data_IF_111508163461
#
_entry.id   IF_111508163461
#
_cell.length_a   1.000
_cell.length_b   1.000
_cell.length_c   1.000
_cell.angle_alpha   90.00
_cell.angle_beta   90.00
_cell.angle_gamma   90.00
#
_symmetry.space_group_name_H-M   'P 1'
#
loop_
_entity.id
_entity.type
_entity.pdbx_description
1 polymer ?
#
# COMPACT_ATOMS: atom_id res chain seq x y z
N UNK A 1 38.53 -5.58 -15.47
CA UNK A 1 37.97 -6.83 -16.38
C UNK A 1 36.98 -6.82 -15.63
N UNK A 2 35.64 -5.53 -16.73
CA UNK A 2 34.36 -5.53 -16.13
C UNK A 2 33.64 -6.61 -16.88
N UNK A 3 33.04 -6.90 -15.69
CA UNK A 3 32.40 -8.16 -16.07
C UNK A 3 30.73 -7.24 -16.32
N UNK A 4 30.47 -7.11 -17.53
CA UNK A 4 29.25 -7.14 -18.57
C UNK A 4 27.75 -7.83 -17.71
N UNK A 5 27.50 -6.71 -16.79
CA UNK A 5 26.31 -6.90 -16.54
C UNK A 5 24.86 -7.38 -17.42
N UNK A 6 25.02 -8.89 -17.40
CA UNK A 6 23.67 -9.44 -18.12
C UNK A 6 22.79 -8.24 -17.83
N UNK A 7 21.89 -8.50 -19.02
CA UNK A 7 20.31 -7.43 -18.49
C UNK A 7 19.73 -8.25 -17.38
N UNK A 8 19.35 -7.20 -16.09
CA UNK A 8 18.88 -7.56 -15.52
C UNK A 8 17.54 -8.33 -15.76
N UNK A 9 16.81 -9.24 -15.37
CA UNK A 9 14.82 -9.68 -16.14
C UNK A 9 14.37 -8.96 -15.00
N UNK A 10 13.81 -8.38 -15.51
CA UNK A 10 12.93 -7.13 -14.39
C UNK A 10 11.08 -7.61 -14.82
N UNK A 11 11.00 -7.06 -13.07
CA UNK A 11 9.28 -7.86 -12.99
C UNK A 11 8.75 -6.61 -12.82
N UNK A 12 7.87 -6.98 -13.47
CA UNK A 12 6.76 -5.74 -13.08
C UNK A 12 5.64 -6.26 -12.18
N UNK A 13 5.30 -6.06 -10.61
CA UNK A 13 4.20 -7.02 -9.74
C UNK A 13 2.88 -5.67 -9.69
N UNK A 14 1.70 -6.06 -9.86
CA UNK A 14 0.69 -4.98 -9.75
C UNK A 14 0.42 -5.92 -8.27
N UNK A 15 -0.29 -4.58 -7.49
CA UNK A 15 -1.06 -4.26 -6.80
C UNK A 15 -2.60 -4.89 -7.12
N UNK A 16 -2.96 -6.16 -6.64
CA UNK A 16 -4.21 -6.53 -7.05
C UNK A 16 -4.96 -6.50 -4.99
N UNK A 17 -6.33 -5.89 -5.40
CA UNK A 17 -7.25 -5.61 -4.19
C UNK A 17 -8.04 -6.76 -3.67
N UNK A 18 -7.42 -6.58 -2.29
CA UNK A 18 -8.14 -8.21 -1.55
C UNK A 18 -9.37 -7.64 -1.03
N UNK A 19 -10.29 -7.72 -1.76
CA UNK A 19 -11.71 -7.57 -1.63
C UNK A 19 -12.37 -8.15 -0.27
N UNK A 20 -11.87 -9.55 0.02
CA UNK A 20 -12.20 -10.52 1.09
C UNK A 20 -11.54 -9.90 2.48
N UNK A 21 -10.21 -9.76 2.14
CA UNK A 21 -9.51 -9.13 3.63
C UNK A 21 -10.41 -7.42 3.84
N UNK A 22 -10.25 -6.47 2.66
CA UNK A 22 -11.00 -5.14 2.73
C UNK A 22 -12.70 -5.46 3.18
N UNK A 23 -13.28 -6.16 3.23
CA UNK A 23 -14.39 -6.54 3.37
C UNK A 23 -14.77 -7.20 4.87
N UNK A 24 -13.62 -7.87 5.36
CA UNK A 24 -13.46 -8.46 6.68
C UNK A 24 -13.29 -7.46 7.65
N UNK A 25 -12.48 -6.47 7.31
CA UNK A 25 -12.14 -5.22 7.59
C UNK A 25 -13.31 -4.35 7.81
N UNK A 26 -14.12 -4.48 7.16
CA UNK A 26 -15.53 -3.20 7.08
C UNK A 26 -16.22 -3.93 8.46
N UNK A 27 -16.19 -5.09 7.66
CA UNK A 27 -17.39 -6.09 9.11
C UNK A 27 -17.07 -5.66 10.26
N UNK A 28 -15.67 -5.92 10.88
CA UNK A 28 -15.06 -5.50 11.79
C UNK A 28 -15.28 -4.23 12.64
N UNK A 29 -15.25 -3.18 11.76
CA UNK A 29 -16.41 -1.59 12.33
C UNK A 29 -17.45 -1.78 12.34
N UNK A 30 -18.24 -2.11 11.26
CA UNK A 30 -19.89 -2.59 11.34
C UNK A 30 -20.53 -2.74 12.60
N UNK A 31 -19.73 -4.13 12.87
CA UNK A 31 -19.85 -4.93 14.27
C UNK A 31 -19.90 -4.05 15.56
N UNK A 32 -18.31 -3.38 16.01
CA UNK A 32 -18.84 -2.41 16.86
C UNK A 32 -19.44 -1.62 17.12
N UNK A 33 -19.85 -0.83 15.51
CA UNK A 33 -20.90 0.31 15.93
C UNK A 33 -22.32 -0.21 15.91
N UNK A 34 -22.48 -1.82 15.56
CA UNK A 34 -23.85 -2.52 15.91
C UNK A 34 -23.53 -3.01 17.80
N UNK A 35 -22.64 -3.60 17.70
CA UNK A 35 -22.75 -3.58 19.47
C UNK A 35 -22.44 -2.79 20.62
N UNK A 36 -22.32 -1.13 20.07
CA UNK A 36 -21.73 -0.72 20.91
C UNK A 36 -20.32 -0.53 21.33
N UNK A 37 -20.13 -1.37 21.09
CA UNK A 37 -18.46 -2.19 21.87
C UNK A 37 -16.82 -0.89 21.43
N UNK A 38 -16.37 -0.94 22.53
CA UNK A 38 -14.79 0.09 21.56
C UNK A 38 -14.06 -1.06 21.18
N UNK A 39 -13.06 -0.59 20.41
CA UNK A 39 -11.45 -1.13 19.26
C UNK A 39 -11.44 -1.46 20.17
N UNK A 40 -10.39 -2.54 19.93
CA UNK A 40 -8.85 -2.72 21.14
C UNK A 40 -7.97 -1.51 21.15
N UNK A 41 -7.38 -1.32 21.62
CA UNK A 41 -6.17 -0.51 21.97
C UNK A 41 -5.31 -0.57 20.99
N UNK A 42 -5.12 0.28 20.82
CA UNK A 42 -4.10 0.43 19.21
C UNK A 42 -4.16 -0.49 17.98
N UNK A 43 -5.95 -0.74 17.92
CA UNK A 43 -6.47 -1.44 16.68
C UNK A 43 -6.42 -0.09 15.67
N UNK A 44 -6.35 -0.63 13.98
CA UNK A 44 -6.72 0.00 13.13
C UNK A 44 -7.82 -0.38 12.51
N UNK A 45 -8.94 0.82 12.23
CA UNK A 45 -10.18 0.18 11.94
C UNK A 45 -9.87 0.42 10.73
N UNK A 46 -10.78 0.32 9.18
CA UNK A 46 -10.48 0.64 7.78
C UNK A 46 -11.12 1.64 7.74
N UNK A 47 -10.70 2.39 6.92
CA UNK A 47 -11.65 3.63 6.51
C UNK A 47 -12.40 3.57 5.47
N UNK A 48 -13.44 4.09 4.99
CA UNK A 48 -14.57 3.72 4.44
C UNK A 48 -13.86 3.98 2.46
N UNK A 49 -13.19 4.62 2.52
CA UNK A 49 -12.00 5.17 1.43
C UNK A 49 -11.29 4.35 0.97
N UNK A 50 -10.54 3.19 1.85
CA UNK A 50 -9.44 2.38 2.06
C UNK A 50 -9.55 1.13 1.33
N UNK A 51 -8.71 0.54 0.60
CA UNK A 51 -8.79 -0.65 0.46
C UNK A 51 -7.90 -1.52 0.80
N UNK A 52 -7.47 -2.77 0.85
CA UNK A 52 -6.47 -3.44 1.39
C UNK A 52 -6.32 -4.37 0.03
N UNK A 53 -4.77 -3.58 -0.30
CA UNK A 53 -4.22 -4.99 -1.66
C UNK A 53 -3.37 -5.58 -1.45
N UNK A 54 -2.87 -6.80 -2.38
CA UNK A 54 -1.75 -7.74 -2.14
C UNK A 54 -0.60 -7.58 -3.04
N UNK A 55 0.65 -7.80 -2.84
CA UNK A 55 1.31 -7.51 -4.02
C UNK A 55 2.21 -8.99 -3.69
N UNK A 56 2.11 -9.64 -4.48
CA UNK A 56 2.39 -11.11 -4.63
C UNK A 56 3.96 -11.37 -5.21
N UNK A 57 4.87 -11.56 -4.38
CA UNK A 57 6.35 -11.46 -4.98
C UNK A 57 6.42 -12.63 -5.82
N UNK A 58 7.09 -13.28 -6.34
CA UNK A 58 7.12 -15.06 -7.25
C UNK A 58 8.63 -14.98 -7.11
N UNK A 59 9.64 -14.18 -6.56
CA UNK A 59 10.69 -14.71 -5.99
C UNK A 59 11.10 -13.90 -4.63
N UNK A 60 12.07 -14.27 -4.31
CA UNK A 60 12.30 -13.31 -3.51
C UNK A 60 13.40 -12.15 -3.38
N UNK A 61 14.54 -12.90 -4.50
CA UNK A 61 15.75 -11.94 -4.83
C UNK A 61 15.34 -11.08 -5.81
N UNK A 62 14.66 -9.71 -5.12
CA UNK A 62 14.42 -8.59 -5.90
C UNK A 62 14.83 -7.54 -5.62
N UNK A 63 15.72 -6.39 -6.49
CA UNK A 63 15.76 -5.30 -6.21
C UNK A 63 14.79 -4.26 -6.74
N UNK A 64 14.14 -3.31 -5.77
CA UNK A 64 13.66 -2.40 -6.62
C UNK A 64 14.00 -1.30 -7.51
N UNK A 65 13.11 -0.80 -8.42
CA UNK A 65 13.71 -0.22 -9.39
C UNK A 65 13.13 1.28 -9.41
N UNK A 66 11.57 1.12 -9.09
CA UNK A 66 10.77 2.78 -9.13
C UNK A 66 9.19 2.00 -9.18
N UNK A 67 8.54 2.99 -8.80
CA UNK A 67 7.05 2.79 -8.67
C UNK A 67 6.63 2.85 -10.06
N UNK A 68 5.89 2.19 -10.58
CA UNK A 68 4.57 2.75 -11.68
C UNK A 68 3.15 3.09 -11.09
N UNK A 69 2.47 4.00 -11.26
CA UNK A 69 1.56 4.51 -10.34
C UNK A 69 0.93 5.76 -11.55
N UNK A 70 -0.82 5.36 -11.13
CA UNK A 70 -1.50 6.69 -12.40
C UNK A 70 -2.41 6.46 -11.51
N UNK A 71 -2.84 8.24 -11.75
CA UNK A 71 -4.57 8.30 -11.43
C UNK A 71 -5.36 8.68 -12.83
N UNK A 72 -6.68 8.25 -12.69
CA UNK A 72 -7.83 8.38 -13.67
C UNK A 72 -8.47 10.07 -13.62
N UNK A 73 -7.58 10.89 -12.63
CA UNK A 73 -8.34 12.07 -11.70
C UNK A 73 -6.82 12.95 -11.22
N UNK A 74 -7.60 13.78 -10.72
CA UNK A 74 -7.38 14.70 -9.71
C UNK A 74 -7.05 13.69 -8.25
N UNK A 75 -6.63 14.35 -7.47
CA UNK A 75 -6.61 14.37 -5.89
C UNK A 75 -4.86 13.59 -5.56
N UNK A 76 -5.48 12.43 -4.10
CA UNK A 76 -4.20 12.45 -3.50
C UNK A 76 -4.52 10.85 -3.38
N UNK A 77 -3.46 10.13 -3.47
CA UNK A 77 -3.77 8.34 -2.81
C UNK A 77 -2.09 8.45 -2.35
N UNK A 78 -2.55 7.82 -1.16
CA UNK A 78 -1.28 7.05 -0.28
C UNK A 78 -1.29 5.80 0.21
N UNK A 79 -0.27 4.89 0.13
CA UNK A 79 0.33 3.55 0.29
C UNK A 79 0.66 3.69 1.56
N UNK A 80 0.22 2.40 2.43
CA UNK A 80 0.73 2.59 3.15
C UNK A 80 0.96 0.57 3.41
N UNK A 81 2.52 0.39 3.70
CA UNK A 81 2.77 -0.94 4.04
C UNK A 81 2.37 -1.50 4.84
N UNK A 82 2.28 -2.40 5.21
CA UNK A 82 1.92 -3.74 6.73
C UNK A 82 2.49 -4.34 6.72
N UNK A 83 3.41 -4.34 8.12
CA UNK A 83 4.39 -5.55 8.11
C UNK A 83 3.75 -7.02 8.13
N UNK A 84 4.98 -7.67 7.23
CA UNK A 84 4.45 -9.39 7.23
C UNK A 84 4.40 -10.55 8.14
N UNK A 85 4.37 -9.74 9.53
CA UNK A 85 4.11 -10.31 10.63
C UNK A 85 2.86 -10.16 11.37
N UNK A 86 1.90 -9.63 10.52
CA UNK A 86 0.50 -9.43 10.57
C UNK A 86 0.14 -10.69 9.96
N UNK A 87 -1.19 -11.27 10.43
CA UNK A 87 -1.99 -12.75 10.37
C UNK A 87 -3.15 -11.95 10.04
N UNK A 88 -4.24 -11.88 8.75
CA UNK A 88 -5.16 -11.09 9.17
C UNK A 88 -6.31 -12.19 9.63
N UNK A 89 -6.08 -13.38 9.87
CA UNK A 89 -7.09 -14.40 9.74
C UNK A 89 -7.13 -14.77 11.81
N UNK A 90 -5.70 -14.31 11.49
CA UNK A 90 -5.74 -14.72 13.70
C UNK A 90 -5.91 -13.25 14.56
N UNK A 91 -5.16 -12.02 14.13
CA UNK A 91 -5.31 -10.61 15.02
C UNK A 91 -6.26 -9.86 13.83
N UNK A 92 -6.53 -8.66 14.76
CA UNK A 92 -7.03 -7.24 13.82
C UNK A 92 -5.34 -6.28 13.73
N UNK A 93 -5.63 -5.49 12.62
CA UNK A 93 -4.75 -5.20 12.15
C UNK A 93 -4.29 -3.73 13.77
N UNK A 94 -2.85 -3.77 13.62
CA UNK A 94 -2.62 -2.64 14.61
C UNK A 94 -2.21 -1.55 14.41
N UNK A 95 -2.19 0.03 14.40
CA UNK A 95 -1.23 1.08 13.88
C UNK A 95 -0.07 0.53 14.17
N UNK A 96 0.64 0.25 14.66
CA UNK A 96 2.32 -0.03 14.98
C UNK A 96 2.55 -1.13 14.06
N UNK A 97 1.39 -1.75 13.40
CA UNK A 97 1.89 -2.14 12.11
C UNK A 97 2.17 -1.79 10.55
N UNK A 98 1.47 -1.03 10.79
CA UNK A 98 1.62 0.53 9.45
C UNK A 98 3.02 0.52 9.79
N UNK A 99 3.48 0.60 8.41
CA UNK A 99 4.61 0.75 7.48
C UNK A 99 5.32 2.16 7.45
N UNK A 100 6.10 2.99 8.00
CA UNK A 100 6.96 3.86 7.62
C UNK A 100 7.84 3.97 6.88
N UNK A 101 8.69 4.19 5.68
CA UNK A 101 7.76 6.26 5.55
C UNK A 101 6.51 5.12 4.58
N UNK A 102 5.19 6.15 4.44
CA UNK A 102 4.31 5.98 3.62
C UNK A 102 4.52 6.65 2.24
N UNK A 103 4.04 5.73 0.70
CA UNK A 103 3.88 5.77 -0.22
C UNK A 103 2.83 7.43 -0.82
N UNK A 104 2.78 8.70 -1.32
CA UNK A 104 1.92 9.25 -1.60
C UNK A 104 2.06 10.15 -2.71
N UNK A 105 1.23 9.21 -4.21
CA UNK A 105 1.35 10.35 -4.67
C UNK A 105 -0.06 11.46 -4.93
N UNK A 106 -0.17 12.25 -6.20
CA UNK A 106 -0.78 13.53 -6.19
C UNK A 106 -0.73 13.93 -7.58
N UNK A 107 -1.88 14.53 -8.18
CA UNK A 107 -2.55 15.59 -9.14
C UNK A 107 -3.27 16.63 -8.19
N UNK A 108 -3.12 17.58 -8.87
CA UNK A 108 -3.68 18.82 -8.34
C UNK A 108 -5.12 19.24 -9.44
N UNK A 109 -6.04 20.11 -8.78
CA UNK A 109 -6.90 20.46 -9.96
C UNK A 109 -6.44 21.60 -11.11
N UNK A 110 -5.46 22.14 -11.10
CA UNK A 110 -5.09 22.80 -11.97
C UNK A 110 -3.76 21.93 -13.00
N UNK A 111 -3.26 20.89 -12.62
CA UNK A 111 -2.19 20.35 -13.03
C UNK A 111 -2.76 19.67 -14.20
N UNK A 112 -2.28 19.65 -15.48
CA UNK A 112 -3.02 18.74 -16.26
C UNK A 112 -3.07 17.24 -16.26
N UNK A 113 -3.80 16.23 -16.84
CA UNK A 113 -3.89 14.66 -16.66
C UNK A 113 -2.87 14.11 -17.24
N UNK A 114 -2.29 14.75 -18.58
CA UNK A 114 -0.79 14.07 -19.15
C UNK A 114 0.48 13.97 -18.38
N UNK A 115 0.66 14.93 -17.42
CA UNK A 115 1.67 15.40 -16.81
C UNK A 115 1.84 14.14 -15.57
N UNK A 116 3.16 13.64 -14.93
CA UNK A 116 3.46 12.77 -14.06
C UNK A 116 2.68 13.19 -12.88
N UNK A 117 2.34 12.28 -12.15
CA UNK A 117 2.00 12.54 -10.98
C UNK A 117 2.93 12.68 -9.64
N UNK A 118 2.95 14.12 -8.89
CA UNK A 118 4.09 14.64 -7.93
C UNK A 118 3.61 13.62 -7.18
N UNK A 119 4.83 13.28 -6.46
CA UNK A 119 5.44 12.32 -4.81
C UNK A 119 6.51 13.06 -4.46
N UNK A 120 6.52 12.55 -3.08
CA UNK A 120 7.82 12.86 -1.94
C UNK A 120 8.57 11.94 -2.79
N UNK A 121 9.42 11.79 -3.46
CA UNK A 121 10.60 11.09 -3.94
C UNK A 121 11.72 10.63 -3.27
N UNK A 122 11.85 11.19 -1.66
CA UNK A 122 12.86 10.18 -0.64
C UNK A 122 11.98 8.94 -0.24
N UNK A 123 10.76 9.71 0.31
CA UNK A 123 9.71 8.73 0.71
C UNK A 123 9.23 7.58 0.00
N UNK A 124 9.00 7.93 -1.57
CA UNK A 124 9.10 6.75 -2.71
C UNK A 124 10.06 5.97 -2.66
N UNK A 125 11.17 6.34 -2.66
CA UNK A 125 12.10 5.30 -3.07
C UNK A 125 12.44 4.55 -1.65
N UNK A 126 12.57 5.28 -0.29
CA UNK A 126 12.72 4.22 0.75
C UNK A 126 12.07 3.32 1.21
N UNK A 127 10.53 4.02 0.83
CA UNK A 127 9.14 2.52 0.40
C UNK A 127 9.64 1.49 -0.43
N UNK A 128 9.63 1.75 -1.17
CA UNK A 128 9.68 0.95 -2.33
C UNK A 128 11.50 -0.07 -2.08
N UNK A 129 12.33 0.11 -1.57
CA UNK A 129 13.34 -0.52 -0.74
C UNK A 129 13.03 -1.61 0.11
N UNK A 130 11.72 -1.39 0.71
CA UNK A 130 11.33 -2.24 2.00
C UNK A 130 10.63 -3.50 1.36
#
# INVERSE_FOLDING_TARGET
MDKEKSPSEKFVLEFKEDAALTEMMRLRVSSLQKSGQKRQDGERLLLPYEVVSRLDFPVQELNFSHWYFSLSGHGRVTITGISQHWTPDLTHLMTRQLLEPIGTFWRNADDPEDLPLKCLEADMQEFGER
#
